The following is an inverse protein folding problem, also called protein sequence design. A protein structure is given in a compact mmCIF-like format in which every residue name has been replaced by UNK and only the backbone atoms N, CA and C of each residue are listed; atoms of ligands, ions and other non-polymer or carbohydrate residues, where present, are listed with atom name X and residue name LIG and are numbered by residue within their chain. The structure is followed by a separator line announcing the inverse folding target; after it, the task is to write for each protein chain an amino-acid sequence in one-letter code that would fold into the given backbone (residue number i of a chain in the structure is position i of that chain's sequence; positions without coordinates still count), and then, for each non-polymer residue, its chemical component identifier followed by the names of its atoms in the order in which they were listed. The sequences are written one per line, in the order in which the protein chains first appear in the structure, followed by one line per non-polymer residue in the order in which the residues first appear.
data_IF_543746629079
#
_entry.id   IF_543746629079
#
_cell.length_a   1.000
_cell.length_b   1.000
_cell.length_c   1.000
_cell.angle_alpha   90.00
_cell.angle_beta   90.00
_cell.angle_gamma   90.00
#
_symmetry.space_group_name_H-M   'P 1'
#
loop_
_entity.id
_entity.type
_entity.pdbx_description
1 polymer ?
#
# COMPACT_ATOMS: atom_id res chain seq x y z
N UNK A 1 -33.13 -2.74 -33.07
CA UNK A 1 -31.81 -2.75 -32.19
C UNK A 1 -30.99 -2.98 -32.83
N UNK A 2 -29.83 -2.26 -33.15
CA UNK A 2 -28.43 -2.04 -34.58
C UNK A 2 -27.80 -2.83 -33.59
N UNK A 3 -27.17 -4.01 -33.56
CA UNK A 3 -25.87 -4.23 -32.90
C UNK A 3 -24.86 -3.76 -33.84
N UNK A 4 -23.61 -3.13 -32.95
CA UNK A 4 -22.59 -2.81 -33.92
C UNK A 4 -21.31 -3.42 -32.62
N UNK A 5 -20.89 -4.78 -33.58
CA UNK A 5 -19.42 -4.92 -33.22
C UNK A 5 -18.48 -4.24 -32.61
N UNK A 6 -18.21 -2.82 -33.22
CA UNK A 6 -17.13 -2.10 -33.14
C UNK A 6 -17.04 -1.53 -31.52
N UNK A 7 -18.66 -1.28 -31.18
CA UNK A 7 -18.68 -0.86 -30.09
C UNK A 7 -18.94 -1.89 -28.78
N UNK A 8 -19.26 -2.93 -29.26
CA UNK A 8 -18.81 -4.19 -28.72
C UNK A 8 -17.12 -4.44 -27.96
N UNK A 9 -16.89 -4.62 -28.84
CA UNK A 9 -15.25 -4.88 -28.74
C UNK A 9 -14.47 -3.78 -27.70
N UNK A 10 -15.03 -2.29 -28.07
CA UNK A 10 -14.24 -1.39 -27.45
C UNK A 10 -14.73 -1.73 -25.74
N UNK A 11 -16.21 -1.52 -25.84
CA UNK A 11 -16.20 -2.17 -23.97
C UNK A 11 -15.90 -3.51 -23.40
N UNK A 12 -15.86 -4.38 -24.51
CA UNK A 12 -15.29 -5.62 -23.78
C UNK A 12 -13.11 -5.22 -23.60
N UNK A 13 -12.25 -4.36 -24.36
CA UNK A 13 -11.06 -3.83 -24.35
C UNK A 13 -11.47 -3.28 -22.55
N UNK A 14 -12.21 -2.31 -22.54
CA UNK A 14 -12.38 -1.46 -21.48
C UNK A 14 -12.59 -2.39 -20.06
N UNK A 15 -13.24 -3.49 -20.68
CA UNK A 15 -13.90 -4.17 -19.67
C UNK A 15 -12.31 -5.12 -18.87
N UNK A 16 -11.76 -5.47 -19.60
CA UNK A 16 -10.26 -6.28 -19.92
C UNK A 16 -9.45 -5.43 -19.06
N UNK A 17 -9.16 -4.16 -19.15
CA UNK A 17 -8.31 -3.59 -18.73
C UNK A 17 -8.41 -2.78 -17.17
N UNK A 18 -9.65 -2.89 -17.07
CA UNK A 18 -10.27 -2.87 -15.60
C UNK A 18 -9.79 -4.25 -14.73
N UNK A 19 -10.48 -5.78 -15.41
CA UNK A 19 -10.35 -6.50 -14.99
C UNK A 19 -8.69 -7.17 -14.53
N UNK A 20 -7.91 -6.57 -15.58
CA UNK A 20 -6.35 -6.54 -15.50
C UNK A 20 -5.34 -5.43 -14.50
N UNK A 21 -5.99 -4.36 -13.80
CA UNK A 21 -5.36 -3.49 -12.90
C UNK A 21 -5.06 -4.15 -11.65
N UNK A 22 -3.91 -4.33 -11.39
CA UNK A 22 -3.26 -5.17 -10.51
C UNK A 22 -3.90 -3.91 -9.00
N UNK A 23 -4.15 -4.61 -7.93
CA UNK A 23 -5.03 -4.24 -6.75
C UNK A 23 -3.74 -3.84 -5.99
N UNK A 24 -3.21 -2.75 -5.88
CA UNK A 24 -2.30 -2.76 -4.75
C UNK A 24 -2.99 -3.01 -3.46
N UNK A 25 -2.11 -4.12 -2.70
CA UNK A 25 -2.76 -4.21 -1.06
C UNK A 25 -1.58 -3.00 -0.62
N UNK A 26 -2.46 -2.08 0.49
CA UNK A 26 -2.19 -1.15 0.94
C UNK A 26 -1.01 -2.15 2.37
N UNK A 27 0.01 -1.97 3.01
CA UNK A 27 1.00 -2.28 3.52
C UNK A 27 -0.03 -1.97 4.71
N UNK A 28 0.50 -3.35 5.70
CA UNK A 28 0.22 -2.92 7.16
C UNK A 28 0.29 -2.09 7.84
N UNK A 29 1.61 -1.41 8.20
CA UNK A 29 1.96 -0.56 8.61
C UNK A 29 1.55 0.95 7.87
N UNK A 30 0.60 0.77 6.94
CA UNK A 30 -0.50 2.20 6.49
C UNK A 30 -1.57 2.30 7.43
N UNK A 31 -2.05 1.58 8.13
CA UNK A 31 -2.71 1.72 9.27
C UNK A 31 -2.28 2.60 10.36
N UNK A 32 -0.79 2.86 10.66
CA UNK A 32 0.18 3.27 11.92
C UNK A 32 0.72 4.57 11.26
N UNK A 33 0.21 5.26 9.53
CA UNK A 33 1.17 5.81 8.87
C UNK A 33 1.41 6.97 9.96
N UNK A 34 0.24 7.71 10.46
CA UNK A 34 0.79 8.96 11.71
C UNK A 34 1.40 9.14 12.68
N UNK A 35 1.31 7.85 12.59
CA UNK A 35 2.55 7.43 14.24
C UNK A 35 3.99 7.13 13.81
N UNK A 36 4.18 6.62 12.67
CA UNK A 36 5.44 6.32 12.34
C UNK A 36 6.06 7.61 11.89
N UNK A 37 5.09 8.29 11.24
CA UNK A 37 5.76 9.92 10.61
C UNK A 37 6.10 10.47 11.95
N UNK A 38 4.93 10.53 12.89
CA UNK A 38 5.31 11.81 14.07
C UNK A 38 6.56 10.87 14.65
N UNK A 39 6.78 9.99 14.81
CA UNK A 39 8.33 9.02 15.81
C UNK A 39 9.40 9.04 15.15
N UNK A 40 9.02 9.47 13.76
CA UNK A 40 10.31 9.33 13.08
C UNK A 40 10.91 10.67 12.84
N UNK A 41 10.03 11.56 12.95
CA UNK A 41 10.07 13.51 12.98
C UNK A 41 10.37 13.54 14.18
N UNK A 42 10.25 12.85 15.58
CA UNK A 42 10.88 12.97 16.88
C UNK A 42 12.33 12.41 16.95
N UNK A 43 12.75 11.53 15.55
CA UNK A 43 14.06 11.24 15.94
C UNK A 43 14.05 9.46 16.03
N UNK A 44 13.02 9.06 16.39
CA UNK A 44 13.32 7.24 16.65
C UNK A 44 13.47 6.84 15.61
N UNK A 45 14.55 6.09 16.13
CA UNK A 45 15.41 4.96 14.84
C UNK A 45 14.32 4.01 14.03
N UNK A 46 14.92 3.85 12.89
CA UNK A 46 13.86 2.26 12.45
C UNK A 46 13.51 1.08 13.61
N UNK A 47 14.84 0.96 14.26
CA UNK A 47 14.43 -0.30 15.26
C UNK A 47 13.65 -0.10 16.46
N UNK A 48 13.74 1.41 17.00
CA UNK A 48 12.62 1.46 17.76
C UNK A 48 10.89 1.76 17.25
N UNK A 49 10.95 2.48 16.16
CA UNK A 49 9.55 1.75 15.51
C UNK A 49 8.92 0.88 14.91
N UNK A 50 10.21 -0.52 14.78
CA UNK A 50 9.83 -2.00 14.75
C UNK A 50 9.37 -2.47 15.86
N UNK A 51 9.50 -2.09 17.34
CA UNK A 51 9.76 -2.00 18.71
C UNK A 51 8.30 -1.65 18.96
N UNK A 52 8.17 -0.86 18.54
CA UNK A 52 6.79 0.00 19.22
C UNK A 52 5.66 -0.50 18.08
N UNK A 53 5.94 -0.82 17.03
CA UNK A 53 4.62 -1.80 15.92
C UNK A 53 4.64 -3.33 17.11
N UNK A 54 5.38 -3.90 17.25
CA UNK A 54 5.61 -5.40 18.24
C UNK A 54 5.10 -5.32 19.32
N UNK A 55 5.07 -3.68 20.57
CA UNK A 55 4.38 -3.90 21.32
C UNK A 55 2.81 -3.41 21.05
N UNK A 56 2.45 -3.55 20.03
CA UNK A 56 0.90 -3.12 19.24
C UNK A 56 0.49 -4.59 18.50
N UNK A 57 1.19 -5.72 18.86
CA UNK A 57 1.21 -6.99 17.97
C UNK A 57 1.32 -6.98 16.47
N UNK A 58 1.99 -5.88 16.13
CA UNK A 58 2.30 -5.72 14.31
C UNK A 58 4.06 -6.55 14.41
N UNK A 59 3.74 -8.06 14.22
CA UNK A 59 5.47 -8.54 13.81
C UNK A 59 5.87 -8.02 12.59
N UNK A 60 6.83 -7.44 12.35
CA UNK A 60 7.14 -7.01 11.12
C UNK A 60 8.91 -7.16 11.02
N UNK A 61 9.34 -7.27 10.11
CA UNK A 61 10.72 -7.89 9.68
C UNK A 61 10.88 -6.07 9.68
N UNK A 62 12.61 -5.57 10.32
CA UNK A 62 12.97 -4.65 10.52
C UNK A 62 13.56 -3.93 9.15
N UNK A 63 13.58 -4.41 8.07
CA UNK A 63 14.05 -4.24 6.85
C UNK A 63 12.24 -3.89 6.17
N UNK A 64 11.61 -4.49 6.83
CA UNK A 64 10.01 -3.50 5.71
C UNK A 64 9.91 -2.65 6.71
N UNK A 65 10.14 -2.50 8.16
CA UNK A 65 9.81 -0.63 8.55
C UNK A 65 10.92 0.09 8.12
N UNK A 66 12.17 -0.14 7.30
CA UNK A 66 12.68 0.88 6.82
C UNK A 66 12.46 1.01 5.54
N UNK A 67 12.24 0.24 4.75
CA UNK A 67 11.62 0.03 3.49
C UNK A 67 10.82 0.89 3.15
N UNK A 68 9.59 0.67 4.12
CA UNK A 68 8.50 1.71 3.90
C UNK A 68 8.65 3.26 4.68
N UNK A 69 9.21 3.42 6.00
CA UNK A 69 9.57 4.87 6.14
C UNK A 69 10.51 5.31 5.33
N UNK A 70 11.74 5.07 4.63
CA UNK A 70 12.51 5.72 3.49
C UNK A 70 11.32 6.00 2.39
N UNK A 71 10.05 5.42 2.47
CA UNK A 71 9.32 5.64 0.95
C UNK A 71 8.61 6.74 1.72
N UNK A 72 8.24 6.75 2.62
CA UNK A 72 6.82 7.63 3.48
C UNK A 72 7.17 8.57 4.69
N UNK A 73 7.80 8.60 5.19
CA UNK A 73 8.56 9.67 5.83
C UNK A 73 9.18 10.29 5.61
#
# INVERSE_FOLDING_TARGET
MTFNANTEVALLKAHTKLRARKRHKSSKLDKYRTHLCKLNEAGASKAELQRWLAMRGVNVEWTTVKRWVDKNA
#
